data_IF_842974587028
#
_entry.id   IF_842974587028
#
_cell.length_a   1.000
_cell.length_b   1.000
_cell.length_c   1.000
_cell.angle_alpha   90.00
_cell.angle_beta   90.00
_cell.angle_gamma   90.00
#
_symmetry.space_group_name_H-M   'P 1'
#
loop_
_entity.id
_entity.type
_entity.pdbx_description
1 polymer ?
#
# COMPACT_ATOMS: atom_id res chain seq x y z
N UNK A 1 1.67 1.63 3.29
CA UNK A 1 1.27 0.26 4.16
C UNK A 1 -0.26 0.27 4.32
N UNK A 2 -0.40 0.98 5.43
CA UNK A 2 -1.82 1.39 6.23
C UNK A 2 -2.95 1.02 4.96
N UNK A 3 -2.45 1.87 3.81
CA UNK A 3 -3.90 1.76 2.68
C UNK A 3 -4.15 0.46 2.46
N UNK A 4 -3.00 -0.59 1.90
CA UNK A 4 -3.03 -1.96 1.79
C UNK A 4 -3.99 -2.64 2.38
N UNK A 5 -3.35 -2.41 3.82
CA UNK A 5 -3.76 -3.31 5.20
C UNK A 5 -5.40 -3.13 5.50
N UNK A 6 -5.78 -1.91 5.43
CA UNK A 6 -7.07 -1.51 5.02
C UNK A 6 -7.86 -2.23 4.06
N UNK A 7 -7.38 -2.09 3.23
CA UNK A 7 -8.48 -2.69 1.83
C UNK A 7 -8.48 -4.37 1.55
N UNK A 8 -7.08 -4.87 2.57
CA UNK A 8 -7.27 -5.92 2.50
C UNK A 8 -8.04 -6.60 3.46
N UNK A 9 -7.96 -6.15 4.17
CA UNK A 9 -8.95 -6.69 5.47
C UNK A 9 -10.51 -6.26 5.63
N UNK A 10 -10.84 -5.10 4.47
CA UNK A 10 -12.12 -4.75 4.14
C UNK A 10 -12.59 -5.82 2.89
N UNK A 11 -11.79 -6.07 2.29
CA UNK A 11 -11.99 -7.52 1.31
C UNK A 11 -12.14 -8.68 1.55
N UNK A 12 -11.38 -8.58 2.68
CA UNK A 12 -11.81 -10.05 3.68
C UNK A 12 -13.06 -9.84 3.94
N UNK A 13 -13.49 -9.31 4.37
CA UNK A 13 -15.02 -9.14 5.16
C UNK A 13 -16.42 -9.42 3.64
N UNK A 14 -16.49 -9.19 2.68
CA UNK A 14 -16.92 -9.79 1.38
C UNK A 14 -16.81 -10.49 0.67
N UNK A 15 -15.47 -11.20 1.34
CA UNK A 15 -15.06 -12.86 0.95
C UNK A 15 -14.96 -13.03 -0.09
N UNK A 16 -15.01 -14.22 -1.21
CA UNK A 16 -14.61 -14.13 -2.88
C UNK A 16 -15.13 -13.33 -3.64
N UNK A 17 -16.60 -12.81 -3.31
CA UNK A 17 -17.46 -11.56 -3.46
C UNK A 17 -16.80 -10.44 -4.01
N UNK A 18 -15.52 -9.78 -2.77
CA UNK A 18 -14.69 -9.27 -2.85
C UNK A 18 -13.85 -8.46 -3.69
N UNK A 19 -13.84 -10.13 -4.90
CA UNK A 19 -12.89 -9.77 -6.15
C UNK A 19 -13.49 -9.41 -7.21
N UNK A 20 -15.30 -9.71 -6.83
CA UNK A 20 -15.64 -9.51 -7.98
C UNK A 20 -15.86 -8.23 -8.78
N UNK A 21 -15.82 -7.25 -10.00
CA UNK A 21 -16.03 -5.88 -10.33
C UNK A 21 -16.84 -4.90 -9.86
N UNK A 22 -18.00 -5.89 -9.36
CA UNK A 22 -19.45 -4.90 -9.44
C UNK A 22 -19.23 -4.45 -7.52
N UNK A 23 -18.43 -5.00 -7.05
CA UNK A 23 -17.63 -4.51 -5.34
C UNK A 23 -16.79 -3.49 -5.75
N UNK A 24 -16.59 -2.40 -4.98
CA UNK A 24 -15.65 -1.36 -5.13
C UNK A 24 -14.68 -1.83 -4.42
N UNK A 25 -14.85 -2.71 -3.54
CA UNK A 25 -13.36 -2.65 -2.82
C UNK A 25 -12.46 -3.28 -3.62
N UNK A 26 -12.94 -4.10 -4.33
CA UNK A 26 -11.87 -4.81 -5.64
C UNK A 26 -10.81 -3.71 -6.18
N UNK A 27 -11.46 -2.44 -6.25
CA UNK A 27 -10.80 -1.62 -7.07
C UNK A 27 -10.65 -0.52 -6.11
N UNK A 28 -10.57 -0.27 -4.74
CA UNK A 28 -10.07 -0.33 -3.64
C UNK A 28 -8.93 -0.97 -3.24
N UNK A 29 -8.10 -2.27 -2.92
CA UNK A 29 -7.69 -3.01 -3.29
C UNK A 29 -6.32 -2.74 -4.34
N UNK A 30 -6.40 -2.66 -5.54
CA UNK A 30 -5.69 -2.22 -6.67
C UNK A 30 -5.48 -0.76 -6.44
N UNK A 31 -6.16 0.06 -6.08
CA UNK A 31 -5.87 1.37 -6.48
C UNK A 31 -4.94 1.35 -4.31
N UNK A 32 -5.04 0.83 -3.55
CA UNK A 32 -4.00 0.62 -2.46
C UNK A 32 -2.57 -0.16 -2.90
N UNK A 33 -2.36 -1.00 -3.92
CA UNK A 33 -0.95 -1.89 -4.53
C UNK A 33 -0.44 -0.65 -4.54
N UNK A 34 -0.86 0.36 -5.70
CA UNK A 34 0.51 1.08 -6.54
C UNK A 34 1.35 1.84 -5.44
N UNK A 35 0.79 2.30 -4.17
CA UNK A 35 1.03 3.45 -3.15
C UNK A 35 2.46 2.53 -2.90
N UNK A 36 2.97 1.55 -3.06
CA UNK A 36 4.12 1.38 -2.62
C UNK A 36 5.06 1.53 -3.37
N UNK A 37 5.01 1.52 -4.60
CA UNK A 37 5.53 1.77 -6.11
C UNK A 37 6.18 3.34 -6.43
N UNK A 38 4.35 4.24 -6.40
CA UNK A 38 4.57 5.71 -6.91
C UNK A 38 5.32 6.17 -6.12
N UNK A 39 6.00 7.41 -6.64
CA UNK A 39 6.69 8.30 -6.14
C UNK A 39 8.17 7.77 -5.62
N UNK A 40 8.60 6.61 -5.65
CA UNK A 40 10.03 5.64 -5.53
C UNK A 40 9.03 5.01 -4.85
N UNK A 41 9.80 3.14 -5.24
CA UNK A 41 9.55 2.29 -3.98
C UNK A 41 9.73 2.19 -2.46
N UNK A 42 9.08 1.50 -1.69
CA UNK A 42 8.97 1.61 -0.17
C UNK A 42 10.32 1.19 -0.10
N UNK A 43 11.22 0.76 -0.50
CA UNK A 43 13.00 0.37 -0.40
C UNK A 43 13.06 1.17 -0.66
N UNK A 44 13.25 1.75 -1.33
CA UNK A 44 13.84 3.25 -1.94
C UNK A 44 13.77 4.00 -1.19
N UNK A 45 12.63 4.84 -0.62
CA UNK A 45 12.03 5.94 0.23
C UNK A 45 13.29 5.35 1.63
N UNK A 46 12.75 3.54 2.12
CA UNK A 46 13.64 3.41 3.21
C UNK A 46 15.22 3.50 3.19
N UNK A 47 15.93 3.50 2.49
CA UNK A 47 16.92 3.30 2.27
C UNK A 47 17.63 4.93 2.38
N UNK A 48 16.70 6.04 1.85
CA UNK A 48 16.87 7.48 1.63
C UNK A 48 16.96 7.70 3.18
N UNK A 49 15.73 7.28 3.75
CA UNK A 49 15.55 7.47 5.38
C UNK A 49 16.80 7.47 6.00
N UNK A 50 17.62 5.74 5.36
CA UNK A 50 18.28 5.30 6.07
C UNK A 50 19.49 6.01 6.25
N UNK A 51 19.87 6.26 4.89
CA UNK A 51 20.99 7.16 4.83
C UNK A 51 20.79 8.78 5.50
N UNK A 52 19.58 9.42 5.19
CA UNK A 52 19.37 10.89 6.37
C UNK A 52 19.92 10.58 7.45
N UNK A 53 19.38 9.54 8.34
CA UNK A 53 19.97 9.25 9.51
C UNK A 53 21.50 8.68 10.44
N UNK A 54 22.11 7.96 9.11
CA UNK A 54 23.46 7.72 9.30
C UNK A 54 24.54 9.29 8.64
N UNK A 55 23.24 10.40 8.58
CA UNK A 55 24.51 11.08 8.34
C UNK A 55 24.17 12.39 8.94
N UNK A 56 23.03 12.02 10.05
CA UNK A 56 22.65 13.32 11.11
C UNK A 56 22.11 14.19 10.40
N UNK A 57 21.52 14.27 9.11
CA UNK A 57 20.59 15.49 8.48
C UNK A 57 19.24 15.19 9.18
N UNK A 58 19.20 15.56 10.13
CA UNK A 58 17.38 16.18 10.61
C UNK A 58 17.70 17.53 10.64
#
# INVERSE_FOLDING_TARGET
RVAWSNADNALQIHGGNGYALEYPISRVLCDARILNIFEGAAEIQAHVIARGLLTGRN
#
